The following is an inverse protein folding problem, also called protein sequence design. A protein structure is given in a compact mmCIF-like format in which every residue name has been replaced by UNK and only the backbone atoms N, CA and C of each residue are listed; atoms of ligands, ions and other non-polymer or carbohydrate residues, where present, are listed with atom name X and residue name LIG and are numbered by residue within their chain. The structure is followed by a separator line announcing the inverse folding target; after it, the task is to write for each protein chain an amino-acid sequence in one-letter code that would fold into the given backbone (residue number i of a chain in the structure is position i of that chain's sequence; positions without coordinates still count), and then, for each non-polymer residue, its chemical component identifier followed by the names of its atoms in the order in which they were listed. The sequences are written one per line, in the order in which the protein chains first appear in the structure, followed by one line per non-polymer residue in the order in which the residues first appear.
data_IF_895528850570
#
_entry.id   IF_895528850570
#
_cell.length_a   1.000
_cell.length_b   1.000
_cell.length_c   1.000
_cell.angle_alpha   90.00
_cell.angle_beta   90.00
_cell.angle_gamma   90.00
#
_symmetry.space_group_name_H-M   'P 1'
#
loop_
_entity.id
_entity.type
_entity.pdbx_description
1 polymer ?
#
# COMPACT_ATOMS: atom_id res chain seq x y z
N UNK A 1 17.99 -7.02 -1.93
CA UNK A 1 17.43 -8.22 -2.45
C UNK A 1 15.28 -8.53 -2.29
N UNK A 2 15.30 -9.26 -3.26
CA UNK A 2 13.72 -9.20 -3.66
C UNK A 2 13.63 -10.93 -3.54
N UNK A 3 12.68 -10.95 -2.37
CA UNK A 3 12.53 -13.05 -1.94
C UNK A 3 11.46 -13.10 -3.57
N UNK A 4 10.67 -12.60 -4.15
CA UNK A 4 9.75 -12.80 -4.82
C UNK A 4 9.11 -12.21 -5.68
N UNK A 5 8.41 -10.90 -4.96
CA UNK A 5 7.28 -10.35 -5.67
C UNK A 5 7.65 -8.96 -4.71
N UNK A 6 7.31 -7.19 -5.27
CA UNK A 6 7.29 -5.99 -4.64
C UNK A 6 5.97 -6.09 -4.13
N UNK A 7 5.89 -5.22 -2.75
CA UNK A 7 4.94 -4.84 -1.98
C UNK A 7 3.52 -5.70 -1.98
N UNK A 8 3.79 -7.15 -1.45
CA UNK A 8 2.78 -8.37 -1.14
C UNK A 8 1.86 -7.43 -1.04
N UNK A 9 0.50 -7.25 -1.09
CA UNK A 9 -0.67 -6.94 -0.96
C UNK A 9 -0.86 -5.45 -1.25
N UNK A 10 -0.19 -4.91 -1.93
CA UNK A 10 -0.39 -4.20 -3.15
C UNK A 10 -0.65 -4.58 -3.91
N UNK A 11 -1.53 -3.63 -5.24
CA UNK A 11 -1.67 -3.65 -6.68
C UNK A 11 -0.45 -3.91 -7.34
N UNK A 12 -0.24 -4.72 -7.67
CA UNK A 12 0.92 -5.18 -8.28
C UNK A 12 1.54 -5.04 -9.85
N UNK A 13 0.71 -4.02 -10.53
CA UNK A 13 1.06 -3.37 -11.60
C UNK A 13 1.76 -1.94 -10.80
N UNK A 14 1.23 -1.44 -10.26
CA UNK A 14 1.52 -0.26 -9.13
C UNK A 14 2.82 -0.78 -8.56
N UNK A 15 3.10 -1.53 -7.96
CA UNK A 15 4.36 -2.27 -7.31
C UNK A 15 5.61 -2.45 -8.17
N UNK A 16 5.09 -2.70 -9.10
CA UNK A 16 5.95 -2.93 -10.70
C UNK A 16 6.42 -1.92 -11.33
N UNK A 17 5.78 -0.85 -11.27
CA UNK A 17 5.90 0.71 -11.51
C UNK A 17 6.91 1.04 -10.74
N UNK A 18 6.92 0.97 -9.82
CA UNK A 18 7.63 1.98 -8.50
C UNK A 18 8.86 0.96 -8.64
N UNK A 19 8.94 -0.45 -9.33
CA UNK A 19 10.52 -1.16 -8.98
C UNK A 19 11.41 -0.83 -10.18
N UNK A 20 10.74 -0.18 -11.40
CA UNK A 20 10.86 -0.16 -12.63
C UNK A 20 11.45 1.25 -12.38
N UNK A 21 11.19 2.25 -11.68
CA UNK A 21 11.60 3.66 -11.72
C UNK A 21 12.35 3.64 -10.58
N UNK A 22 12.14 2.60 -9.58
CA UNK A 22 13.63 2.84 -8.61
C UNK A 22 14.68 1.88 -9.50
N UNK A 23 14.35 1.09 -10.56
CA UNK A 23 15.68 0.77 -11.09
C UNK A 23 16.65 1.60 -12.16
N UNK A 24 15.62 2.33 -12.77
CA UNK A 24 16.07 3.52 -13.83
C UNK A 24 16.55 4.50 -12.96
N UNK A 25 16.78 4.69 -11.67
CA UNK A 25 17.00 5.96 -10.51
C UNK A 25 18.40 5.24 -10.11
N UNK A 26 18.90 3.75 -10.41
CA UNK A 26 19.82 3.48 -10.14
C UNK A 26 20.00 2.82 -8.63
N UNK A 27 18.54 2.23 -8.66
CA UNK A 27 18.70 1.10 -7.32
C UNK A 27 18.79 -0.08 -7.84
N UNK A 28 19.71 -0.90 -8.00
CA UNK A 28 20.39 -2.60 -8.08
C UNK A 28 19.03 -3.85 -7.41
N UNK A 29 18.34 -4.06 -7.68
CA UNK A 29 17.52 -5.32 -7.51
C UNK A 29 18.32 -6.76 -8.10
N UNK A 30 18.49 -7.53 -6.94
CA UNK A 30 18.74 -8.87 -6.84
C UNK A 30 17.43 -9.22 -6.76
N UNK A 31 16.91 -10.13 -7.52
CA UNK A 31 15.75 -10.72 -7.35
C UNK A 31 15.52 -12.26 -7.70
N UNK A 32 14.62 -12.87 -6.49
CA UNK A 32 14.50 -14.35 -6.49
C UNK A 32 15.89 -14.86 -5.49
N UNK A 33 16.31 -13.72 -4.46
CA UNK A 33 17.49 -14.39 -3.38
C UNK A 33 16.75 -13.91 -2.37
N UNK A 34 17.34 -15.23 -0.95
CA UNK A 34 17.35 -14.80 0.11
C UNK A 34 18.62 -14.74 0.72
N UNK A 35 18.89 -13.82 1.64
CA UNK A 35 20.27 -13.94 2.60
C UNK A 35 20.55 -15.25 3.04
N UNK A 36 21.48 -16.00 3.46
CA UNK A 36 21.98 -17.34 4.43
C UNK A 36 22.93 -17.23 5.45
N UNK A 37 24.04 -15.69 5.33
CA UNK A 37 25.24 -16.12 6.01
C UNK A 37 25.57 -14.51 6.05
N UNK A 38 25.80 -13.60 6.87
CA UNK A 38 26.44 -12.37 7.01
C UNK A 38 27.45 -12.43 7.55
N UNK A 39 28.71 -11.84 7.58
CA UNK A 39 30.10 -12.27 7.70
C UNK A 39 30.61 -11.14 7.71
N UNK A 40 31.33 -10.09 8.82
CA UNK A 40 31.92 -9.36 9.10
C UNK A 40 33.61 -10.11 8.52
N UNK A 41 34.05 -8.67 7.40
CA UNK A 41 35.12 -8.82 6.83
C UNK A 41 36.34 -7.98 7.55
N UNK A 42 36.00 -6.31 7.63
CA UNK A 42 36.87 -5.32 8.03
C UNK A 42 35.63 -5.06 9.41
N UNK A 43 36.34 -4.26 10.36
CA UNK A 43 35.27 -3.60 11.28
C UNK A 43 35.40 -1.73 11.04
N UNK A 44 34.78 -1.43 11.07
CA UNK A 44 34.82 0.58 11.15
C UNK A 44 33.30 1.04 11.18
N UNK A 45 33.57 2.46 10.65
CA UNK A 45 32.26 3.32 10.23
C UNK A 45 32.06 4.01 9.04
N UNK A 46 31.64 3.04 8.02
CA UNK A 46 31.28 2.21 8.31
C UNK A 46 32.18 0.79 7.69
N UNK A 47 32.02 0.17 8.41
CA UNK A 47 32.77 -1.39 8.51
C UNK A 47 32.33 -2.12 6.81
N UNK A 48 32.80 -3.39 6.53
CA UNK A 48 32.67 -4.31 5.23
C UNK A 48 32.08 -5.54 5.91
N UNK A 49 30.80 -6.28 5.12
CA UNK A 49 30.25 -6.97 5.64
C UNK A 49 30.30 -7.96 4.21
N UNK A 50 30.34 -9.39 4.45
CA UNK A 50 30.15 -10.20 3.33
C UNK A 50 29.20 -10.34 3.24
N UNK A 51 27.86 -10.35 2.64
CA UNK A 51 26.75 -11.35 2.12
C UNK A 51 26.11 -12.27 1.46
N UNK A 52 26.26 -13.87 1.78
CA UNK A 52 25.53 -15.15 0.86
C UNK A 52 24.59 -15.28 0.56
N UNK A 53 23.86 -15.44 -0.21
CA UNK A 53 22.44 -15.32 -0.99
C UNK A 53 22.36 -16.53 -1.37
N UNK A 54 20.99 -17.19 -1.26
CA UNK A 54 21.04 -18.45 -2.22
C UNK A 54 19.49 -18.15 -3.26
N UNK A 55 19.56 -18.65 -4.32
CA UNK A 55 18.20 -18.66 -5.11
C UNK A 55 17.18 -18.83 -4.39
N UNK A 56 15.80 -18.36 -4.54
CA UNK A 56 14.86 -19.39 -4.16
C UNK A 56 14.70 -20.67 -5.30
N UNK A 57 14.67 -20.56 -6.43
CA UNK A 57 14.26 -21.14 -7.40
C UNK A 57 15.29 -22.42 -8.04
N UNK A 58 16.30 -21.93 -7.42
CA UNK A 58 17.82 -23.59 -7.46
C UNK A 58 18.51 -23.16 -6.36
N UNK A 59 19.93 -23.98 -6.83
CA UNK A 59 20.88 -24.01 -5.95
C UNK A 59 21.76 -22.98 -6.16
N UNK A 60 21.26 -22.23 -7.19
CA UNK A 60 22.61 -20.74 -7.01
C UNK A 60 22.66 -20.16 -5.85
N UNK A 61 23.85 -19.80 -5.59
CA UNK A 61 24.53 -18.90 -4.55
C UNK A 61 25.73 -17.68 -4.90
N UNK A 62 25.25 -16.72 -4.31
CA UNK A 62 25.93 -15.21 -4.80
C UNK A 62 26.75 -14.67 -3.62
N UNK A 63 27.45 -13.44 -3.48
CA UNK A 63 28.33 -13.31 -2.61
C UNK A 63 28.57 -11.66 -3.09
N UNK A 64 28.02 -10.89 -2.61
CA UNK A 64 28.56 -9.13 -2.44
C UNK A 64 29.24 -8.57 -1.28
N UNK A 65 29.31 -7.57 -0.99
CA UNK A 65 30.14 -6.91 -0.39
C UNK A 65 29.69 -5.90 -0.20
N UNK A 66 29.04 -5.38 1.13
CA UNK A 66 28.95 -4.41 1.50
C UNK A 66 28.81 -3.60 2.58
N UNK A 67 29.16 -2.55 3.01
CA UNK A 67 29.41 -1.60 4.59
C UNK A 67 28.32 -2.13 4.93
N UNK A 68 27.08 -1.56 4.80
CA UNK A 68 25.79 -1.58 5.61
C UNK A 68 24.89 -2.68 4.91
N UNK A 69 24.21 -3.70 5.94
CA UNK A 69 23.01 -4.54 5.52
C UNK A 69 21.64 -3.79 6.24
N UNK A 70 20.69 -3.61 5.85
CA UNK A 70 19.30 -3.45 6.23
C UNK A 70 18.47 -4.88 5.99
N UNK A 71 17.94 -5.11 7.01
CA UNK A 71 17.11 -6.32 6.97
C UNK A 71 15.77 -5.96 7.08
N UNK A 72 14.79 -5.67 6.07
CA UNK A 72 13.64 -4.40 6.28
C UNK A 72 12.24 -5.90 5.54
N UNK A 73 12.55 -7.22 6.43
CA UNK A 73 12.25 -8.56 6.21
C UNK A 73 10.76 -8.68 6.70
N UNK A 74 9.65 -7.94 7.62
CA UNK A 74 8.82 -7.72 7.68
C UNK A 74 8.48 -7.70 9.69
N UNK A 75 8.11 -7.84 10.59
CA UNK A 75 7.91 -7.50 11.94
C UNK A 75 7.05 -8.27 12.90
N UNK A 76 6.76 -8.43 13.53
CA UNK A 76 6.61 -9.69 15.17
C UNK A 76 5.56 -8.90 15.56
N UNK A 77 4.65 -9.25 16.09
CA UNK A 77 3.79 -8.83 17.09
C UNK A 77 4.34 -9.09 18.27
N UNK A 78 4.28 -7.79 19.52
CA UNK A 78 5.00 -7.98 21.04
C UNK A 78 3.72 -8.62 21.77
N UNK A 79 3.12 -9.75 21.51
CA UNK A 79 2.32 -10.42 22.40
C UNK A 79 2.40 -11.76 22.74
N UNK A 80 3.77 -11.95 22.96
CA UNK A 80 4.00 -13.14 23.65
C UNK A 80 4.98 -13.65 24.96
N UNK A 81 5.01 -12.04 25.35
CA UNK A 81 6.09 -11.56 26.38
C UNK A 81 5.23 -11.07 27.55
N UNK A 82 4.00 -11.04 27.40
CA UNK A 82 2.72 -9.95 28.47
C UNK A 82 1.90 -10.90 29.42
N UNK A 83 2.40 -11.80 29.19
CA UNK A 83 1.49 -12.53 30.22
C UNK A 83 0.22 -13.01 30.22
N UNK A 84 -0.52 -13.17 28.70
CA UNK A 84 -1.69 -12.93 28.02
C UNK A 84 -2.54 -14.20 28.44
N UNK A 85 -1.31 -16.18 28.31
CA UNK A 85 -1.80 -16.93 29.36
C UNK A 85 -2.46 -16.56 30.05
N UNK A 86 -1.71 -16.01 31.46
CA UNK A 86 -2.59 -15.72 32.55
C UNK A 86 -3.70 -15.11 32.82
N UNK A 87 -3.86 -14.40 32.26
CA UNK A 87 -4.95 -13.71 31.78
C UNK A 87 -6.78 -14.45 30.98
N UNK A 88 -6.14 -15.41 30.18
CA UNK A 88 -7.10 -15.66 29.20
C UNK A 88 -7.40 -15.46 28.24
N UNK A 89 -6.38 -14.24 27.54
CA UNK A 89 -6.82 -13.63 26.08
C UNK A 89 -5.93 -14.59 25.12
N UNK A 90 -6.72 -14.93 24.18
CA UNK A 90 -6.36 -15.86 22.74
C UNK A 90 -5.70 -14.94 21.87
N UNK A 91 -4.69 -15.72 21.51
CA UNK A 91 -3.73 -14.85 20.09
C UNK A 91 -3.68 -16.25 18.97
N UNK A 92 -3.46 -15.56 17.73
CA UNK A 92 -3.37 -16.32 16.58
C UNK A 92 -2.02 -16.87 16.91
N UNK A 93 -1.59 -18.28 16.95
CA UNK A 93 0.24 -18.72 17.74
C UNK A 93 0.88 -18.46 16.45
N UNK A 94 0.28 -18.58 15.27
CA UNK A 94 1.02 -18.42 13.75
C UNK A 94 1.94 -17.27 13.58
N UNK A 95 0.45 -16.36 13.57
CA UNK A 95 1.22 -15.05 13.44
C UNK A 95 1.56 -14.15 14.62
N UNK A 96 1.25 -14.26 16.11
CA UNK A 96 0.68 -13.62 17.02
C UNK A 96 -0.13 -12.30 17.16
N UNK A 97 -0.86 -12.36 16.68
CA UNK A 97 -1.76 -10.71 16.48
C UNK A 97 -3.02 -12.08 17.07
N UNK A 98 -3.55 -10.76 17.43
CA UNK A 98 -4.68 -10.75 18.59
C UNK A 98 -6.33 -10.63 17.80
N UNK A 99 -6.83 -11.96 17.66
CA UNK A 99 -8.38 -11.65 17.16
C UNK A 99 -9.26 -10.78 17.81
N UNK A 100 -10.30 -9.74 17.86
CA UNK A 100 -10.75 -8.71 18.49
C UNK A 100 -12.28 -8.98 17.85
N UNK A 101 -13.03 -8.63 18.24
CA UNK A 101 -14.78 -8.28 17.71
C UNK A 101 -14.33 -6.66 16.87
N UNK A 102 -15.45 -6.15 16.61
CA UNK A 102 -15.89 -5.06 16.16
C UNK A 102 -15.72 -3.68 16.79
N UNK A 103 -15.43 -4.15 18.13
CA UNK A 103 -15.73 -2.86 18.73
C UNK A 103 -14.26 -3.31 19.73
N UNK A 104 -13.10 -3.79 19.09
CA UNK A 104 -11.50 -3.74 19.44
C UNK A 104 -11.55 -4.85 20.69
N UNK A 105 -12.76 -5.30 21.34
CA UNK A 105 -12.32 -6.49 22.33
C UNK A 105 -12.06 -7.65 22.16
N UNK A 106 -10.88 -8.10 22.76
CA UNK A 106 -10.50 -9.52 23.08
C UNK A 106 -12.04 -10.47 23.20
N UNK A 107 -10.96 -11.57 23.12
CA UNK A 107 -12.04 -12.92 23.88
C UNK A 107 -12.39 -12.52 25.89
N UNK A 108 -11.39 -11.88 26.41
CA UNK A 108 -11.78 -11.46 27.43
C UNK A 108 -12.17 -10.33 28.06
N UNK A 109 -14.23 -9.83 28.26
CA UNK A 109 -14.59 -8.79 28.42
C UNK A 109 -14.04 -7.57 28.80
N UNK A 110 -13.13 -7.64 29.50
CA UNK A 110 -12.58 -6.32 30.30
C UNK A 110 -11.07 -6.07 29.49
N UNK A 111 -10.82 -6.95 28.78
CA UNK A 111 -9.29 -6.59 27.55
C UNK A 111 -9.26 -6.26 26.33
N UNK A 112 -9.19 -5.13 25.94
CA UNK A 112 -9.20 -4.54 24.48
C UNK A 112 -7.39 -4.69 23.87
N UNK A 113 -7.72 -4.60 22.30
CA UNK A 113 -6.63 -4.28 21.69
C UNK A 113 -6.49 -3.61 20.75
N UNK A 114 -5.71 -2.83 20.17
CA UNK A 114 -5.71 -1.52 19.25
C UNK A 114 -4.34 -1.54 18.63
N UNK A 115 -3.97 -1.21 16.92
CA UNK A 115 -2.93 -1.01 16.70
C UNK A 115 -2.70 -2.17 15.91
N UNK A 116 -1.14 -2.49 15.57
CA UNK A 116 -0.59 -3.20 14.97
C UNK A 116 -0.75 -4.75 15.09
N UNK A 117 -1.03 -5.17 16.61
CA UNK A 117 -1.20 -6.51 16.98
C UNK A 117 -2.45 -7.01 16.70
N UNK A 118 -3.52 -6.02 16.25
CA UNK A 118 -4.61 -6.76 15.88
C UNK A 118 -4.85 -7.73 14.81
N UNK A 119 -5.42 -8.77 14.54
CA UNK A 119 -6.05 -9.56 13.35
C UNK A 119 -6.47 -9.23 12.54
N UNK A 120 -5.94 -9.47 11.22
CA UNK A 120 -7.09 -9.00 9.80
C UNK A 120 -7.31 -7.63 9.98
N UNK A 121 -6.56 -6.40 10.51
CA UNK A 121 -6.44 -5.67 10.42
C UNK A 121 -5.47 -4.72 10.36
N UNK A 122 -5.31 -3.61 9.21
CA UNK A 122 -4.03 -2.78 8.93
C UNK A 122 -3.13 -2.04 10.05
N UNK A 123 -1.87 -1.82 9.70
CA UNK A 123 -0.56 -2.01 10.47
C UNK A 123 -0.22 -0.47 10.36
N UNK A 124 -1.38 0.58 10.09
CA UNK A 124 -1.04 1.63 9.84
C UNK A 124 -1.11 2.82 11.20
N UNK A 125 -0.15 4.05 11.75
CA UNK A 125 -0.73 4.70 12.50
C UNK A 125 -2.15 5.89 13.14
N UNK A 126 -2.21 6.08 11.46
CA UNK A 126 -3.94 6.65 12.28
C UNK A 126 -4.68 5.86 11.95
N UNK A 127 -4.68 4.24 12.10
CA UNK A 127 -5.56 3.51 12.46
C UNK A 127 -5.78 3.36 13.49
N UNK A 128 -4.37 3.23 14.15
CA UNK A 128 -3.97 2.55 15.93
C UNK A 128 -4.68 3.77 17.03
N UNK A 129 -4.38 5.44 16.11
CA UNK A 129 -4.83 6.40 16.57
C UNK A 129 -6.74 6.79 16.76
N UNK A 130 -7.23 6.12 15.98
CA UNK A 130 -8.70 6.48 15.77
C UNK A 130 -9.46 4.99 16.21
N UNK A 131 -9.04 4.61 16.01
CA UNK A 131 -9.38 2.84 17.03
C UNK A 131 -9.10 3.15 18.52
N UNK A 132 -8.14 3.96 19.22
CA UNK A 132 -7.73 4.26 20.39
C UNK A 132 -8.54 5.31 20.75
N UNK A 133 -8.95 6.47 19.70
CA UNK A 133 -10.10 7.36 20.22
C UNK A 133 -11.12 7.13 20.21
N UNK A 134 -11.64 5.85 19.36
CA UNK A 134 -13.13 6.01 19.67
C UNK A 134 -13.64 4.79 20.25
N UNK A 135 -12.57 3.84 20.89
CA UNK A 135 -12.49 3.04 22.02
C UNK A 135 -12.48 4.03 23.27
N UNK A 136 -12.25 4.44 23.67
CA UNK A 136 -12.33 5.30 24.93
C UNK A 136 -13.58 6.11 24.70
N UNK A 137 -13.97 6.72 23.44
CA UNK A 137 -15.01 7.21 23.43
C UNK A 137 -16.48 6.19 23.81
N UNK A 138 -16.30 5.06 23.56
CA UNK A 138 -17.42 4.06 23.64
C UNK A 138 -17.42 3.67 25.25
N UNK A 139 -16.43 3.55 25.81
CA UNK A 139 -16.29 2.50 27.08
C UNK A 139 -16.63 3.80 28.39
N UNK A 140 -15.99 5.09 27.73
CA UNK A 140 -16.52 6.03 28.92
C UNK A 140 -17.33 7.23 28.53
N UNK A 141 -17.88 7.28 27.37
CA UNK A 141 -18.30 8.65 26.72
C UNK A 141 -19.58 8.03 26.14
N UNK A 142 -20.01 6.85 26.15
CA UNK A 142 -21.46 6.36 25.70
C UNK A 142 -21.83 6.58 24.32
N UNK A 143 -20.76 6.51 23.74
CA UNK A 143 -20.44 6.54 22.16
C UNK A 143 -20.45 5.01 21.53
N UNK A 144 -21.74 5.37 20.13
CA UNK A 144 -21.19 3.81 19.37
C UNK A 144 -20.55 3.43 18.54
N UNK A 145 -19.80 4.79 17.86
CA UNK A 145 -18.99 4.82 16.59
C UNK A 145 -18.13 4.11 17.03
N UNK A 146 -17.83 3.02 16.21
CA UNK A 146 -16.78 1.97 15.62
C UNK A 146 -15.87 2.44 14.91
N UNK A 147 -14.51 1.51 14.67
CA UNK A 147 -13.73 2.12 13.74
C UNK A 147 -13.68 1.81 12.45
N UNK A 148 -13.87 2.24 11.39
CA UNK A 148 -14.20 1.48 9.79
C UNK A 148 -12.69 1.72 9.58
N UNK A 149 -12.56 0.35 9.27
CA UNK A 149 -11.00 -0.27 8.68
C UNK A 149 -11.32 -0.74 7.14
N UNK A 150 -12.81 -0.18 6.74
CA UNK A 150 -13.02 -0.43 5.11
C UNK A 150 -12.25 0.50 4.36
N UNK A 151 -11.72 0.53 3.40
CA UNK A 151 -11.14 1.81 2.40
C UNK A 151 -10.19 2.87 2.94
N UNK A 152 -9.32 2.52 3.97
CA UNK A 152 -8.74 3.12 4.68
C UNK A 152 -7.08 3.52 3.89
N UNK A 153 -6.32 4.88 3.54
CA UNK A 153 -5.88 5.28 2.35
C UNK A 153 -4.30 4.73 2.91
N UNK A 154 -3.74 4.82 2.33
CA UNK A 154 -2.11 4.13 2.18
C UNK A 154 -1.54 5.23 1.18
N UNK A 155 -0.04 5.45 1.28
CA UNK A 155 1.19 5.86 0.80
C UNK A 155 1.93 5.20 1.32
N UNK A 156 2.97 4.74 -0.15
CA UNK A 156 4.14 4.27 -0.20
C UNK A 156 5.38 5.01 -0.71
N UNK A 157 6.19 5.99 0.17
CA UNK A 157 7.01 7.06 -0.19
C UNK A 157 8.69 6.29 -0.53
N UNK A 158 8.06 5.64 -1.60
CA UNK A 158 8.93 5.73 -2.62
C UNK A 158 9.53 7.00 -3.10
N UNK A 159 10.56 6.90 -3.87
CA UNK A 159 11.29 8.13 -4.81
C UNK A 159 10.44 8.43 -5.58
N UNK A 160 9.33 7.56 -6.58
CA UNK A 160 8.09 8.22 -6.60
C UNK A 160 6.94 7.59 -5.86
N UNK A 161 6.41 8.59 -5.43
CA UNK A 161 5.49 8.23 -4.52
C UNK A 161 4.22 7.52 -4.97
N UNK A 162 3.83 6.47 -3.91
CA UNK A 162 2.47 5.69 -5.05
C UNK A 162 1.39 5.87 -3.23
N UNK A 163 0.30 6.60 -3.68
CA UNK A 163 -1.33 6.28 -2.87
C UNK A 163 -2.00 5.48 -3.54
N UNK A 164 -2.69 4.81 -2.34
CA UNK A 164 -3.71 4.21 -3.22
C UNK A 164 -4.93 4.03 -1.96
N UNK A 165 -6.25 4.22 -2.18
CA UNK A 165 -7.44 3.66 -1.40
C UNK A 165 -8.56 2.70 -2.23
N UNK A 166 -8.79 1.40 -1.43
CA UNK A 166 -9.55 0.95 -1.36
C UNK A 166 -9.06 -0.55 -1.83
N UNK A 167 -9.63 -1.66 -3.09
CA UNK A 167 -9.45 -2.80 -3.64
C UNK A 167 -7.98 -2.23 -4.54
N UNK A 168 -7.59 -3.00 -4.79
CA UNK A 168 -6.24 -3.18 -5.60
C UNK A 168 -7.24 -4.06 -7.16
N UNK A 169 -6.65 -3.68 -8.38
CA UNK A 169 -7.36 -4.34 -9.57
C UNK A 169 -7.57 -6.18 -9.17
N UNK A 170 -5.97 -6.71 -8.78
CA UNK A 170 -6.59 -8.06 -8.46
C UNK A 170 -7.16 -8.75 -8.17
N UNK A 171 -7.48 -8.22 -6.41
CA UNK A 171 -8.85 -8.36 -5.13
C UNK A 171 -10.00 -7.67 -6.11
N UNK A 172 -10.07 -6.58 -6.76
CA UNK A 172 -11.27 -6.41 -7.39
C UNK A 172 -11.96 -7.37 -8.00
N UNK A 173 -11.15 -7.42 -9.36
CA UNK A 173 -11.55 -9.24 -9.87
C UNK A 173 -11.39 -10.06 -9.32
N UNK A 174 -10.99 -10.46 -8.43
CA UNK A 174 -11.11 -11.85 -7.55
C UNK A 174 -12.84 -11.17 -6.29
N UNK A 175 -12.72 -10.77 -6.02
CA UNK A 175 -14.32 -10.24 -5.33
C UNK A 175 -15.59 -10.28 -6.26
N UNK A 176 -15.36 -9.65 -7.63
CA UNK A 176 -16.34 -9.43 -8.01
C UNK A 176 -16.34 -9.65 -9.43
N UNK A 177 -15.62 -10.44 -9.83
CA UNK A 177 -15.57 -10.88 -11.71
C UNK A 177 -14.98 -9.91 -12.30
N UNK A 178 -14.16 -10.40 -13.25
CA UNK A 178 -13.59 -9.60 -14.28
C UNK A 178 -14.49 -8.85 -15.67
N UNK A 179 -15.84 -9.08 -15.19
CA UNK A 179 -16.55 -8.52 -16.56
C UNK A 179 -17.60 -7.66 -15.39
N UNK A 180 -17.39 -7.71 -14.52
CA UNK A 180 -17.98 -6.41 -13.92
C UNK A 180 -17.11 -5.47 -12.97
N UNK A 181 -15.75 -5.79 -13.32
CA UNK A 181 -14.56 -4.01 -13.64
C UNK A 181 -14.46 -3.21 -14.94
N UNK A 182 -14.74 -2.33 -14.13
CA UNK A 182 -13.92 -1.26 -15.69
C UNK A 182 -12.92 -0.55 -14.80
N UNK A 183 -11.66 -0.66 -15.34
CA UNK A 183 -10.19 0.22 -14.83
C UNK A 183 -9.96 1.65 -16.05
N UNK A 184 -10.08 2.38 -15.55
CA UNK A 184 -9.98 3.58 -16.04
C UNK A 184 -8.90 4.23 -16.11
N UNK A 185 -7.94 4.85 -16.69
CA UNK A 185 -6.64 5.00 -16.12
C UNK A 185 -5.43 5.90 -17.30
N UNK A 186 -4.77 6.81 -16.63
CA UNK A 186 -3.54 7.82 -17.69
C UNK A 186 -2.60 7.67 -16.80
N UNK A 187 -1.44 8.30 -18.16
CA UNK A 187 -0.26 8.72 -17.38
C UNK A 187 -0.36 9.85 -17.89
N UNK A 188 0.39 10.68 -17.05
CA UNK A 188 0.38 12.37 -16.61
C UNK A 188 1.62 12.76 -16.47
N UNK A 189 2.04 14.30 -16.68
CA UNK A 189 3.14 14.61 -16.28
C UNK A 189 3.28 15.81 -15.52
N UNK A 190 3.87 15.91 -14.54
CA UNK A 190 3.70 17.17 -13.57
C UNK A 190 4.41 18.24 -14.14
N UNK A 191 3.35 19.37 -14.30
CA UNK A 191 3.97 20.40 -14.84
C UNK A 191 5.19 21.50 -14.47
N UNK A 192 5.75 21.01 -13.08
CA UNK A 192 7.01 21.10 -12.39
C UNK A 192 8.07 20.30 -12.85
N UNK A 193 7.84 19.08 -14.03
CA UNK A 193 9.09 18.58 -14.22
C UNK A 193 9.07 18.94 -15.83
N UNK A 194 8.33 19.51 -16.39
CA UNK A 194 8.63 19.53 -18.14
C UNK A 194 9.68 20.81 -18.06
N UNK A 195 10.19 21.74 -17.54
CA UNK A 195 11.10 22.82 -17.38
C UNK A 195 12.27 21.38 -16.96
N UNK A 196 12.89 20.85 -16.25
CA UNK A 196 13.96 19.95 -15.63
C UNK A 196 13.70 18.89 -16.68
N UNK A 197 12.70 18.96 -17.65
CA UNK A 197 12.80 18.00 -18.79
C UNK A 197 13.01 16.40 -18.51
N UNK A 198 12.62 15.86 -17.61
CA UNK A 198 12.75 14.18 -16.89
C UNK A 198 11.67 13.79 -16.89
N UNK A 199 11.36 12.66 -16.71
CA UNK A 199 10.15 11.35 -16.30
C UNK A 199 8.90 11.69 -16.94
N UNK A 200 8.62 12.20 -18.17
CA UNK A 200 7.57 12.00 -18.38
C UNK A 200 7.19 10.21 -19.15
N UNK A 201 5.63 10.11 -18.48
CA UNK A 201 4.98 9.29 -19.03
C UNK A 201 5.53 7.97 -17.50
N UNK A 202 5.97 8.53 -16.40
CA UNK A 202 6.38 8.08 -15.29
C UNK A 202 5.41 8.00 -14.50
N UNK A 203 4.60 9.35 -13.97
CA UNK A 203 3.33 8.87 -13.32
C UNK A 203 2.39 8.75 -13.67
N UNK A 204 1.39 8.18 -13.06
CA UNK A 204 0.19 6.97 -13.42
C UNK A 204 -0.65 7.36 -12.09
N UNK A 205 -1.94 7.58 -13.22
CA UNK A 205 -3.04 7.37 -12.30
C UNK A 205 -4.27 5.99 -12.67
N UNK A 206 -5.17 5.38 -11.87
CA UNK A 206 -5.93 4.63 -12.14
C UNK A 206 -6.90 4.61 -11.55
N UNK A 207 -8.54 4.06 -11.61
CA UNK A 207 -9.76 4.10 -10.89
C UNK A 207 -9.79 2.60 -11.03
N UNK A 208 -10.35 2.36 -10.09
CA UNK A 208 -11.43 0.65 -10.66
C UNK A 208 -12.66 0.89 -10.26
N UNK A 209 -13.81 0.38 -10.91
CA UNK A 209 -14.86 0.50 -11.01
C UNK A 209 -15.77 -0.58 -10.81
N UNK A 210 -16.85 -0.45 -10.08
CA UNK A 210 -17.79 -1.91 -10.07
C UNK A 210 -18.92 -1.47 -11.20
N UNK A 211 -18.87 -2.02 -12.44
CA UNK A 211 -19.85 -1.96 -13.42
C UNK A 211 -21.28 -2.01 -12.72
N UNK A 212 -21.44 -3.02 -11.62
CA UNK A 212 -22.63 -3.53 -11.09
C UNK A 212 -23.18 -2.42 -10.10
N UNK A 213 -22.61 -1.54 -9.23
CA UNK A 213 -23.24 -0.62 -8.83
C UNK A 213 -22.67 0.82 -9.25
N UNK A 214 -23.45 1.05 -10.53
CA UNK A 214 -23.06 2.81 -10.72
C UNK A 214 -21.81 2.97 -10.85
N UNK A 215 -21.08 2.11 -11.72
CA UNK A 215 -19.76 2.56 -11.50
C UNK A 215 -18.99 2.89 -10.45
N UNK A 216 -19.28 2.41 -9.24
CA UNK A 216 -18.70 2.85 -8.02
C UNK A 216 -17.01 2.61 -8.01
N UNK A 217 -16.73 3.55 -7.38
CA UNK A 217 -14.96 4.00 -7.19
C UNK A 217 -15.13 3.09 -6.00
N UNK A 218 -14.46 2.00 -6.28
CA UNK A 218 -13.85 0.69 -5.14
C UNK A 218 -12.08 0.67 -5.08
N UNK A 219 -11.61 0.95 -5.83
CA UNK A 219 -10.04 1.02 -5.92
C UNK A 219 -9.40 2.57 -6.56
N UNK A 220 -8.50 3.23 -5.97
CA UNK A 220 -7.73 4.21 -6.44
C UNK A 220 -6.68 4.44 -5.98
N UNK A 221 -5.72 4.51 -7.22
CA UNK A 221 -4.48 4.49 -7.58
C UNK A 221 -3.44 5.61 -8.13
N UNK A 222 -2.50 6.25 -7.05
CA UNK A 222 -1.51 7.29 -8.09
C UNK A 222 -0.53 7.16 -7.39
N UNK A 223 0.68 7.29 -8.54
CA UNK A 223 1.95 7.06 -8.85
C UNK A 223 2.32 8.47 -9.17
N UNK A 224 3.12 9.02 -8.29
CA UNK A 224 3.24 10.98 -8.66
C UNK A 224 3.57 11.49 -7.18
N UNK A 225 4.32 12.60 -7.31
CA UNK A 225 4.51 13.29 -6.23
C UNK A 225 3.21 13.60 -5.53
N UNK A 226 3.69 13.53 -4.19
CA UNK A 226 2.73 13.90 -3.38
C UNK A 226 1.08 13.23 -3.31
N UNK A 227 1.51 12.25 -3.42
CA UNK A 227 0.36 11.20 -4.07
C UNK A 227 -0.28 10.78 -2.24
N UNK A 228 0.13 11.50 -1.20
CA UNK A 228 -0.59 11.09 0.43
C UNK A 228 -1.70 12.41 0.12
N UNK A 229 -0.85 13.37 -0.32
CA UNK A 229 -1.92 14.57 -0.24
C UNK A 229 -3.70 14.49 -1.46
N UNK A 230 -2.50 14.07 -2.45
CA UNK A 230 -3.85 13.48 -3.32
C UNK A 230 -4.54 12.56 -3.19
N UNK A 231 -4.71 11.67 -2.75
CA UNK A 231 -4.91 10.32 -1.98
C UNK A 231 -6.03 10.52 -0.82
N UNK A 232 -5.22 11.65 0.04
CA UNK A 232 -6.51 11.55 1.31
C UNK A 232 -8.07 12.30 0.84
N UNK A 233 -7.72 13.41 -0.43
CA UNK A 233 -8.86 13.67 -0.71
C UNK A 233 -10.10 12.58 -0.74
N UNK A 234 -9.91 11.53 -2.23
CA UNK A 234 -10.77 10.91 -2.58
C UNK A 234 -10.84 9.91 -1.77
N UNK A 235 -10.23 9.46 -0.44
CA UNK A 235 -10.47 8.61 0.18
C UNK A 235 -11.95 8.89 1.06
N UNK A 236 -11.97 10.04 0.83
CA UNK A 236 -13.43 10.89 2.16
C UNK A 236 -14.12 10.54 0.82
N UNK A 237 -14.08 10.71 -0.42
CA UNK A 237 -15.35 10.74 -1.54
C UNK A 237 -15.59 9.49 -1.76
N UNK A 238 -14.55 8.43 -1.46
CA UNK A 238 -14.67 6.81 -1.69
C UNK A 238 -15.76 6.17 -0.42
N UNK A 239 -15.10 6.88 0.63
CA UNK A 239 -16.69 6.75 2.09
C UNK A 239 -18.00 7.23 1.54
N UNK A 240 -17.98 8.66 0.94
CA UNK A 240 -19.63 8.60 0.60
C UNK A 240 -20.27 8.15 -0.94
N UNK A 241 -19.37 6.92 -1.49
CA UNK A 241 -20.01 6.51 -2.33
C UNK A 241 -19.42 6.74 -3.74
N UNK A 242 -18.45 7.64 -3.84
CA UNK A 242 -17.91 8.16 -5.16
C UNK A 242 -18.58 7.19 -6.63
N UNK A 243 -18.87 7.81 -7.30
CA UNK A 243 -18.93 6.97 -8.65
C UNK A 243 -18.42 7.68 -9.46
N UNK A 244 -17.97 6.88 -10.90
CA UNK A 244 -17.76 7.62 -12.00
C UNK A 244 -18.01 8.36 -12.80
N UNK A 245 -19.58 8.51 -12.52
CA UNK A 245 -19.98 10.02 -13.28
C UNK A 245 -20.04 10.77 -12.10
N UNK A 246 -19.91 10.94 -11.15
CA UNK A 246 -19.96 11.84 -9.90
C UNK A 246 -18.19 12.47 -10.14
N UNK A 247 -17.08 11.26 -10.37
CA UNK A 247 -16.08 12.10 -10.58
C UNK A 247 -15.81 12.63 -11.49
N UNK A 248 -16.14 12.35 -12.62
CA UNK A 248 -16.56 13.42 -14.09
C UNK A 248 -17.40 14.62 -13.74
N UNK A 249 -18.02 14.66 -13.44
CA UNK A 249 -19.05 15.89 -13.21
C UNK A 249 -17.90 16.91 -12.37
N UNK A 250 -16.82 16.43 -11.51
CA UNK A 250 -16.05 16.99 -10.85
C UNK A 250 -15.14 17.97 -11.77
N UNK A 251 -15.34 19.36 -11.68
CA UNK A 251 -14.03 20.02 -12.38
C UNK A 251 -12.66 19.80 -11.74
N UNK A 252 -11.34 19.53 -12.62
CA UNK A 252 -10.58 19.84 -12.02
C UNK A 252 -9.73 21.03 -11.60
N UNK A 253 -8.63 20.94 -10.79
CA UNK A 253 -7.93 22.23 -10.53
C UNK A 253 -6.79 21.67 -11.82
N UNK A 254 -6.47 23.55 -12.22
CA UNK A 254 -5.67 23.92 -13.11
C UNK A 254 -4.51 24.49 -12.57
N UNK A 255 -3.15 24.14 -12.62
CA UNK A 255 -2.27 23.04 -13.47
C UNK A 255 -2.03 22.08 -12.21
N UNK A 256 -2.90 21.24 -11.65
CA UNK A 256 -2.38 20.56 -10.39
C UNK A 256 -2.27 19.03 -10.50
N UNK A 257 -1.53 18.14 -10.63
CA UNK A 257 -1.38 16.22 -11.03
C UNK A 257 -3.04 15.93 -10.85
N UNK A 258 -3.33 16.36 -9.54
CA UNK A 258 -4.51 15.51 -9.24
C UNK A 258 -5.49 16.09 -9.96
N UNK A 259 -5.90 16.44 -10.80
CA UNK A 259 -7.03 17.02 -11.70
C UNK A 259 -6.89 15.85 -13.07
N UNK A 260 -6.12 15.05 -12.94
CA UNK A 260 -6.14 13.83 -14.31
C UNK A 260 -7.09 12.91 -13.57
N UNK A 261 -7.35 12.98 -12.43
CA UNK A 261 -8.64 12.10 -12.20
C UNK A 261 -9.84 12.57 -12.76
N UNK A 262 -10.51 13.33 -12.85
CA UNK A 262 -11.57 14.30 -13.43
C UNK A 262 -11.56 14.01 -14.70
N UNK A 263 -10.86 13.46 -15.77
CA UNK A 263 -10.69 13.53 -17.19
C UNK A 263 -10.48 12.36 -17.25
N UNK A 264 -10.37 10.97 -16.47
CA UNK A 264 -10.22 9.48 -16.86
C UNK A 264 -11.27 9.06 -17.63
N UNK A 265 -10.82 8.86 -19.07
CA UNK A 265 -11.80 8.29 -20.41
C UNK A 265 -10.99 6.69 -20.68
N UNK A 266 -9.77 6.99 -20.95
CA UNK A 266 -9.28 5.71 -21.34
C UNK A 266 -9.68 4.16 -20.65
N UNK A 267 -10.01 2.97 -20.71
CA UNK A 267 -10.49 1.90 -20.12
C UNK A 267 -8.92 1.07 -20.41
N UNK A 268 -8.60 0.03 -19.31
CA UNK A 268 -7.56 -0.90 -19.75
C UNK A 268 -8.13 -2.02 -21.09
N UNK A 269 -9.49 -2.06 -20.71
CA UNK A 269 -10.56 -3.28 -21.69
C UNK A 269 -10.49 -2.67 -23.04
N UNK A 270 -10.07 -1.53 -23.50
CA UNK A 270 -10.42 -0.97 -24.97
C UNK A 270 -9.24 -1.01 -25.55
N UNK A 271 -7.81 -1.46 -24.55
CA UNK A 271 -6.65 -1.15 -25.20
C UNK A 271 -5.71 -0.47 -25.99
N UNK A 272 -6.24 1.19 -25.25
CA UNK A 272 -5.82 2.09 -25.91
C UNK A 272 -4.86 2.49 -25.32
N UNK A 273 -3.92 2.99 -25.74
CA UNK A 273 -2.73 3.82 -25.55
C UNK A 273 -2.84 5.00 -24.54
N UNK A 274 -2.44 5.18 -23.07
CA UNK A 274 -2.72 6.70 -22.16
C UNK A 274 -0.90 6.90 -22.51
N UNK A 275 0.11 6.94 -23.15
CA UNK A 275 1.01 7.04 -23.11
C UNK A 275 1.03 8.76 -23.87
N UNK A 276 1.22 9.90 -23.16
CA UNK A 276 1.38 11.53 -23.69
C UNK A 276 2.23 11.57 -24.74
N UNK A 277 2.18 11.73 -25.40
CA UNK A 277 3.55 12.92 -26.92
C UNK A 277 3.04 13.95 -26.30
N UNK A 278 4.07 14.48 -26.10
CA UNK A 278 4.19 16.12 -25.24
C UNK A 278 2.96 16.83 -26.23
N UNK A 279 2.21 17.88 -26.09
CA UNK A 279 1.29 18.78 -26.59
C UNK A 279 2.07 19.60 -27.44
#
# INVERSE_FOLDING_TARGET
MVRSILLRGFDQDMANKIGEYMEEHGIKFIREFVPIKVEQIEEGTPGRLKVTAKSTKGNEVIEGEYNTVLLAIGRDACTRKIGLDKVGVKINEKTGKIPVNDMEQTNVPYIYAIGDILQDRLELTPVAIQAGRLLVQRLYGGATTKCDYVNVPTTVFTPLEYGACGYSEENAIQKFGEENIEVYHSHFWPLEWTVPSRDNNKCYAKIICNIRDNERVIGFHVLGPNAGEVTQGFAAAIKCGLTKEQLDSTIGIHPVCAEVFTTLSVTKRSGESTLQAGC
#
